data_IF_922117794930
#
_entry.id   IF_922117794930
#
_cell.length_a   1.000
_cell.length_b   1.000
_cell.length_c   1.000
_cell.angle_alpha   90.00
_cell.angle_beta   90.00
_cell.angle_gamma   90.00
#
_symmetry.space_group_name_H-M   'P 1'
#
loop_
_entity.id
_entity.type
_entity.pdbx_description
1 polymer ?
#
# COMPACT_ATOMS: atom_id res chain seq x y z
N UNK A 1 -15.78 2.69 -18.27
CA UNK A 1 -14.54 2.46 -17.41
C UNK A 1 -14.28 3.64 -17.35
N UNK A 2 -14.17 4.88 -17.25
CA UNK A 2 -13.63 5.77 -17.54
C UNK A 2 -12.75 6.82 -15.88
N UNK A 3 -13.82 6.44 -14.82
CA UNK A 3 -13.81 7.27 -13.89
C UNK A 3 -13.12 6.32 -12.57
N UNK A 4 -12.86 5.36 -13.16
CA UNK A 4 -11.85 4.71 -12.02
C UNK A 4 -10.62 4.81 -12.22
N UNK A 5 -9.66 5.08 -13.31
CA UNK A 5 -8.60 5.47 -13.33
C UNK A 5 -7.57 6.00 -12.43
N UNK A 6 -8.13 7.33 -12.09
CA UNK A 6 -7.45 8.17 -10.91
C UNK A 6 -7.38 7.79 -10.01
N UNK A 7 -8.62 6.61 -9.22
CA UNK A 7 -8.80 6.22 -8.06
C UNK A 7 -7.59 5.28 -7.87
N UNK A 8 -7.47 4.19 -9.15
CA UNK A 8 -6.58 3.42 -9.09
C UNK A 8 -4.50 4.25 -8.90
N UNK A 9 -4.67 5.21 -9.75
CA UNK A 9 -3.39 5.58 -9.81
C UNK A 9 -3.13 6.40 -8.45
N UNK A 10 -4.20 7.08 -8.07
CA UNK A 10 -3.68 7.31 -6.29
C UNK A 10 -3.55 5.96 -5.74
N UNK A 11 -4.26 5.07 -5.44
CA UNK A 11 -4.07 3.85 -4.13
C UNK A 11 -2.34 3.29 -5.05
N UNK A 12 -1.84 3.60 -6.22
CA UNK A 12 -0.68 3.31 -6.79
C UNK A 12 0.85 4.22 -6.01
N UNK A 13 0.41 5.33 -5.85
CA UNK A 13 1.08 6.61 -5.26
C UNK A 13 1.26 5.83 -4.43
N UNK A 14 0.13 5.94 -3.22
CA UNK A 14 -0.08 5.57 -2.00
C UNK A 14 0.89 4.36 -1.35
N UNK A 15 0.36 3.19 -2.25
CA UNK A 15 1.11 1.96 -2.35
C UNK A 15 2.59 2.01 -2.06
N UNK A 16 3.44 2.82 -2.98
CA UNK A 16 4.69 3.32 -3.48
C UNK A 16 5.08 3.61 -1.69
N UNK A 17 4.50 4.74 -1.68
CA UNK A 17 5.16 5.96 -0.41
C UNK A 17 5.53 5.14 0.69
N UNK A 18 3.94 4.18 1.17
CA UNK A 18 4.03 3.77 2.04
C UNK A 18 4.90 2.74 2.05
N UNK A 19 4.89 1.24 0.95
CA UNK A 19 6.15 0.81 1.18
C UNK A 19 7.99 1.06 1.55
N UNK A 20 8.06 2.15 1.07
CA UNK A 20 8.98 2.70 1.06
C UNK A 20 9.18 3.23 2.64
N UNK A 21 8.61 3.79 2.97
CA UNK A 21 8.44 4.11 4.34
C UNK A 21 8.63 3.15 5.58
N UNK A 22 7.41 2.02 4.93
CA UNK A 22 7.40 0.99 5.90
C UNK A 22 9.04 0.15 5.86
N UNK A 23 9.90 0.32 4.68
CA UNK A 23 10.82 -0.40 4.49
C UNK A 23 12.31 0.32 5.04
N UNK A 24 12.12 1.49 4.89
CA UNK A 24 13.14 2.34 5.67
C UNK A 24 12.90 2.74 7.05
N UNK A 25 11.91 2.43 8.16
CA UNK A 25 11.65 2.51 9.11
C UNK A 25 11.83 1.25 10.00
N UNK A 26 11.65 0.63 8.87
CA UNK A 26 11.68 -1.09 10.12
C UNK A 26 13.60 -1.31 10.15
N UNK A 27 13.81 -1.42 11.33
CA UNK A 27 14.94 -1.98 11.84
C UNK A 27 14.99 -3.61 11.93
N UNK A 28 15.80 -3.75 11.01
CA UNK A 28 16.39 -4.98 10.52
C UNK A 28 17.33 -5.83 11.85
N UNK A 29 17.60 -4.86 12.31
CA UNK A 29 18.62 -5.30 13.32
C UNK A 29 17.76 -6.07 14.30
N UNK A 30 16.97 -5.02 14.93
CA UNK A 30 16.32 -5.32 15.91
C UNK A 30 14.57 -5.52 16.23
N UNK A 31 14.30 -5.88 14.91
CA UNK A 31 13.11 -6.39 14.34
C UNK A 31 11.97 -5.21 15.00
N UNK A 32 12.27 -3.97 14.94
CA UNK A 32 11.12 -3.20 15.28
C UNK A 32 11.25 -1.93 14.24
N UNK A 33 10.15 -1.53 14.74
CA UNK A 33 9.57 0.07 14.16
C UNK A 33 9.59 1.07 14.88
N UNK A 34 10.85 1.99 14.80
CA UNK A 34 11.01 3.20 15.44
C UNK A 34 9.57 4.00 15.99
N UNK A 35 8.82 4.12 15.46
CA UNK A 35 7.62 4.17 15.80
C UNK A 35 6.31 3.51 15.42
N UNK A 36 5.92 2.08 16.86
CA UNK A 36 5.02 1.10 15.96
C UNK A 36 3.55 1.59 15.93
N UNK A 37 3.17 2.48 16.40
CA UNK A 37 1.89 2.57 16.62
C UNK A 37 2.00 3.49 15.16
N UNK A 38 2.47 4.25 14.83
CA UNK A 38 2.49 4.70 13.60
C UNK A 38 2.67 4.09 12.14
N UNK A 39 3.67 2.84 12.27
CA UNK A 39 4.11 1.89 11.34
C UNK A 39 2.73 1.14 11.29
N UNK A 40 2.09 0.64 12.60
CA UNK A 40 0.98 -0.14 12.23
C UNK A 40 -0.34 0.67 11.46
N UNK A 41 -0.75 1.95 11.85
CA UNK A 41 -1.54 2.70 10.94
C UNK A 41 -1.00 2.77 8.98
N UNK A 42 0.21 3.08 9.01
CA UNK A 42 0.87 3.25 7.58
C UNK A 42 0.59 1.54 7.32
N UNK A 43 1.13 0.53 7.76
CA UNK A 43 1.08 -1.12 6.94
C UNK A 43 -0.64 -1.27 7.10
N UNK A 44 -1.97 -0.99 7.74
CA UNK A 44 -3.19 -1.12 7.36
C UNK A 44 -3.51 -0.46 6.44
N UNK A 45 -3.14 1.07 6.37
CA UNK A 45 -3.27 1.73 4.99
C UNK A 45 -2.85 1.09 3.41
N UNK A 46 -1.16 0.47 3.87
CA UNK A 46 -0.66 -0.11 3.03
C UNK A 46 -1.37 -1.17 2.26
N UNK A 47 -1.67 -2.19 2.93
CA UNK A 47 -2.20 -3.41 2.81
C UNK A 47 -3.85 -3.18 2.50
N UNK A 48 -4.62 -2.41 2.64
CA UNK A 48 -5.78 -1.88 2.14
C UNK A 48 -5.99 -1.34 0.55
N UNK A 49 -4.50 -0.83 0.38
CA UNK A 49 -4.40 -0.03 -1.06
C UNK A 49 -4.07 -1.25 -2.17
N UNK A 50 -3.13 -2.11 -1.70
CA UNK A 50 -2.60 -3.34 -2.52
C UNK A 50 -3.52 -3.84 -2.89
N UNK A 51 -4.33 -4.36 -1.56
CA UNK A 51 -5.53 -5.61 -1.67
C UNK A 51 -6.69 -4.65 -2.41
N UNK A 52 -6.86 -3.64 -2.46
CA UNK A 52 -7.80 -2.82 -4.17
C UNK A 52 -7.23 -2.51 -5.12
N UNK A 53 -5.63 -2.38 -5.14
CA UNK A 53 -4.86 -2.85 -6.37
C UNK A 53 -5.09 -4.05 -7.32
N UNK A 54 -4.90 -4.77 -6.41
CA UNK A 54 -4.88 -6.13 -6.84
C UNK A 54 -6.13 -7.03 -7.05
N UNK A 55 -7.31 -6.61 -6.58
CA UNK A 55 -8.59 -7.22 -6.66
C UNK A 55 -8.82 -6.48 -7.78
N UNK A 56 -8.42 -5.55 -8.53
CA UNK A 56 -9.22 -4.79 -9.60
C UNK A 56 -8.16 -4.96 -10.67
N UNK A 57 -7.11 -5.18 -10.87
CA UNK A 57 -6.73 -5.74 -11.57
C UNK A 57 -6.81 -7.35 -12.01
N UNK A 58 -7.34 -8.37 -11.42
CA UNK A 58 -7.71 -9.54 -11.61
C UNK A 58 -9.20 -9.55 -11.86
N UNK A 59 -9.92 -8.66 -12.08
CA UNK A 59 -11.23 -8.52 -12.39
C UNK A 59 -11.44 -7.57 -13.89
N UNK A 60 -9.90 -7.09 -14.42
CA UNK A 60 -9.38 -6.80 -16.12
C UNK A 60 -8.88 -7.65 -16.54
N UNK A 61 -8.50 -8.97 -16.08
CA UNK A 61 -8.05 -10.40 -16.54
C UNK A 61 -9.19 -10.78 -17.19
N UNK A 62 -10.41 -11.16 -16.75
CA UNK A 62 -11.28 -11.91 -16.40
C UNK A 62 -12.26 -11.63 -17.72
N UNK A 63 -12.00 -10.14 -18.46
CA UNK A 63 -12.74 -9.28 -19.28
C UNK A 63 -11.90 -9.39 -20.75
#
# INVERSE_FOLDING_TARGET
MESKKPLLFTFWVIAIILGVVLYKQFDFENLKFEKPVLAILYFIVFAFSVYYLVKNSKKRSDK
#
